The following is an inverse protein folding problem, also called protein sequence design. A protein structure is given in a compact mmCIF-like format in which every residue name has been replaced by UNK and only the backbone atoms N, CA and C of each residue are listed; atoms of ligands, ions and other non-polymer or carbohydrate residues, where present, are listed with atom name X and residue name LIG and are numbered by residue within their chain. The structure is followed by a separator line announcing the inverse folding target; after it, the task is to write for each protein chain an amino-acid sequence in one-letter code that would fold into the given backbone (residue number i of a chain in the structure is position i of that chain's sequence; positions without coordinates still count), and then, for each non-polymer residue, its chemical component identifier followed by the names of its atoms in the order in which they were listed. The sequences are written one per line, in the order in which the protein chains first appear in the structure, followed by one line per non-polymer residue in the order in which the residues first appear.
data_IF_006242199637
#
_entry.id   IF_006242199637
#
_cell.length_a   1.000
_cell.length_b   1.000
_cell.length_c   1.000
_cell.angle_alpha   90.00
_cell.angle_beta   90.00
_cell.angle_gamma   90.00
#
_symmetry.space_group_name_H-M   'P 1'
#
loop_
_entity.id
_entity.type
_entity.pdbx_description
1 polymer ?
#
# COMPACT_ATOMS: atom_id res chain seq x y z
N UNK A 1 9.61 -11.38 -19.36
CA UNK A 1 10.26 -12.20 -18.15
C UNK A 1 9.98 -11.49 -16.78
N UNK A 2 11.02 -10.61 -16.48
CA UNK A 2 10.66 -9.97 -15.64
C UNK A 2 9.34 -9.15 -15.08
N UNK A 3 8.22 -8.62 -16.12
CA UNK A 3 7.11 -8.06 -16.00
C UNK A 3 6.54 -8.88 -15.03
N UNK A 4 6.53 -10.31 -15.87
CA UNK A 4 5.43 -11.28 -14.92
C UNK A 4 6.00 -12.11 -14.19
N UNK A 5 6.98 -12.02 -13.78
CA UNK A 5 7.28 -12.57 -12.33
C UNK A 5 7.12 -11.90 -11.31
N UNK A 6 7.07 -10.27 -11.17
CA UNK A 6 7.26 -8.91 -10.77
C UNK A 6 5.07 -9.06 -10.41
N UNK A 7 4.55 -8.86 -11.21
CA UNK A 7 3.16 -9.14 -11.30
C UNK A 7 2.72 -10.33 -10.71
N UNK A 8 3.45 -11.09 -10.88
CA UNK A 8 2.93 -12.30 -9.67
C UNK A 8 3.30 -12.12 -8.14
N UNK A 9 4.52 -11.61 -8.14
CA UNK A 9 4.81 -11.79 -6.63
C UNK A 9 3.81 -10.12 -6.10
N UNK A 10 3.38 -9.45 -6.73
CA UNK A 10 2.53 -8.11 -6.50
C UNK A 10 0.87 -9.07 -5.86
N UNK A 11 0.66 -9.49 -6.80
CA UNK A 11 -0.65 -10.49 -6.28
C UNK A 11 -0.77 -11.23 -5.11
N UNK A 12 0.35 -11.79 -4.94
CA UNK A 12 0.90 -12.89 -3.80
C UNK A 12 0.31 -11.80 -2.50
N UNK A 13 1.05 -10.54 -2.48
CA UNK A 13 1.37 -9.80 -1.44
C UNK A 13 -0.19 -8.80 -1.17
N UNK A 14 -0.79 -8.43 -2.33
CA UNK A 14 -1.59 -7.02 -2.58
C UNK A 14 -3.06 -7.80 -3.00
N UNK A 15 -3.30 -8.84 -3.64
CA UNK A 15 -4.28 -9.38 -4.43
C UNK A 15 -5.39 -10.08 -3.65
N UNK A 16 -6.22 -9.80 -2.84
CA UNK A 16 -7.08 -10.36 -2.16
C UNK A 16 -8.32 -10.34 -2.18
N UNK A 17 -9.59 -11.37 -3.17
CA UNK A 17 -10.69 -11.09 -2.69
C UNK A 17 -11.45 -10.84 -1.83
N UNK A 18 -10.76 -11.50 -0.62
CA UNK A 18 -11.42 -11.02 0.95
C UNK A 18 -11.50 -9.46 0.92
N UNK A 19 -10.43 -8.83 0.58
CA UNK A 19 -10.29 -7.30 1.02
C UNK A 19 -11.10 -6.67 -0.09
N UNK A 20 -12.30 -6.85 -0.25
CA UNK A 20 -13.29 -5.75 -1.55
C UNK A 20 -14.11 -5.05 -0.81
N UNK A 21 -13.72 -4.98 0.55
CA UNK A 21 -14.62 -3.51 1.31
C UNK A 21 -13.70 -3.08 2.16
N UNK A 22 -12.40 -3.67 2.10
CA UNK A 22 -11.12 -3.29 2.66
C UNK A 22 -11.04 -1.84 1.87
N UNK A 23 -10.84 -0.53 2.20
CA UNK A 23 -10.36 0.74 1.78
C UNK A 23 -8.70 0.94 1.35
N UNK A 24 -8.49 1.13 -0.03
CA UNK A 24 -7.64 1.47 -0.92
C UNK A 24 -6.73 0.35 -0.47
N UNK A 25 -7.04 -0.97 -0.49
CA UNK A 25 -6.52 -2.28 -1.07
C UNK A 25 -6.91 -2.53 -2.83
N UNK A 26 -5.61 -3.37 -3.08
CA UNK A 26 -5.15 -3.18 -4.53
C UNK A 26 -6.86 -3.98 -5.30
N UNK A 27 -7.61 -5.11 -4.41
CA UNK A 27 -8.90 -5.51 -4.53
C UNK A 27 -9.50 -4.44 -4.83
N UNK A 28 -9.91 -3.90 -4.03
CA UNK A 28 -10.76 -2.57 -3.86
C UNK A 28 -10.75 -1.68 -5.04
N UNK A 29 -9.31 -1.14 -5.53
CA UNK A 29 -9.03 -0.19 -6.49
C UNK A 29 -9.46 -0.93 -7.89
N UNK A 30 -9.51 -2.36 -8.43
CA UNK A 30 -9.83 -3.46 -8.77
C UNK A 30 -11.32 -3.04 -9.37
N UNK A 31 -11.88 -2.90 -8.14
CA UNK A 31 -13.53 -3.15 -8.20
C UNK A 31 -14.31 -1.41 -8.39
N UNK A 32 -13.52 -0.43 -8.30
CA UNK A 32 -13.77 1.13 -8.19
C UNK A 32 -13.02 1.36 -9.67
N UNK A 33 -12.02 1.10 -10.41
CA UNK A 33 -11.88 1.12 -11.60
C UNK A 33 -13.04 0.81 -12.74
N UNK A 34 -13.58 -0.72 -12.04
CA UNK A 34 -14.37 -1.71 -12.68
C UNK A 34 -13.45 -2.47 -13.86
N UNK A 35 -12.02 -2.76 -13.33
CA UNK A 35 -11.20 -3.60 -14.12
C UNK A 35 -12.00 -5.35 -14.19
N UNK A 36 -12.67 -5.36 -15.14
CA UNK A 36 -13.18 -6.72 -15.31
C UNK A 36 -12.50 -7.59 -16.00
N UNK A 37 -11.78 -7.15 -16.69
CA UNK A 37 -10.46 -8.12 -17.41
C UNK A 37 -9.57 -8.82 -16.30
N UNK A 38 -9.22 -8.37 -14.80
CA UNK A 38 -8.42 -8.47 -13.99
C UNK A 38 -9.09 -9.78 -13.45
N UNK A 39 -8.53 -10.48 -12.96
CA UNK A 39 -8.67 -12.26 -12.39
C UNK A 39 -7.51 -12.33 -11.21
N UNK A 40 -8.36 -13.52 -10.38
CA UNK A 40 -7.00 -14.07 -9.07
C UNK A 40 -5.58 -14.22 -10.19
N UNK A 41 -5.65 -14.63 -11.09
CA UNK A 41 -4.35 -14.92 -12.40
C UNK A 41 -3.99 -13.75 -12.94
N UNK A 42 -2.73 -12.91 -12.60
CA UNK A 42 -2.61 -11.88 -12.91
C UNK A 42 -2.27 -12.09 -14.33
N UNK A 43 -1.72 -13.31 -15.04
CA UNK A 43 -0.60 -13.74 -16.33
C UNK A 43 -1.49 -14.25 -17.10
N UNK A 44 -3.17 -14.24 -16.80
CA UNK A 44 -4.27 -14.77 -17.71
C UNK A 44 -4.79 -13.49 -18.84
N UNK A 45 -4.41 -12.24 -18.00
CA UNK A 45 -4.52 -11.05 -19.15
C UNK A 45 -3.65 -10.22 -18.21
N UNK A 46 -2.24 -10.30 -18.77
CA UNK A 46 -1.40 -9.40 -18.45
C UNK A 46 -1.81 -8.00 -18.62
N UNK A 47 -2.06 -7.50 -19.57
CA UNK A 47 -2.57 -6.28 -20.02
C UNK A 47 -3.39 -5.67 -19.49
N UNK A 48 -3.98 -5.94 -18.83
CA UNK A 48 -5.62 -5.99 -17.86
C UNK A 48 -4.73 -5.47 -16.83
N UNK A 49 -4.30 -6.63 -15.95
CA UNK A 49 -3.30 -6.70 -14.68
C UNK A 49 -2.43 -5.79 -14.54
N UNK A 50 -1.50 -5.04 -15.57
CA UNK A 50 -0.62 -4.14 -15.74
C UNK A 50 -1.08 -2.49 -15.61
N UNK A 51 -2.16 -2.73 -16.61
CA UNK A 51 -3.44 -1.35 -16.31
C UNK A 51 -3.69 -1.19 -15.33
N UNK A 52 -3.99 -1.83 -14.23
CA UNK A 52 -4.53 -1.82 -13.27
C UNK A 52 -4.00 -1.72 -12.33
N UNK A 53 -2.37 -1.75 -12.25
CA UNK A 53 -1.51 -1.63 -11.17
C UNK A 53 -0.60 -0.17 -11.53
N UNK A 54 -1.14 0.41 -13.13
CA UNK A 54 -0.75 1.70 -12.89
C UNK A 54 -1.40 2.59 -12.91
N UNK A 55 -2.86 2.22 -13.05
CA UNK A 55 -3.40 3.40 -12.40
C UNK A 55 -3.84 3.16 -10.88
N UNK A 56 -3.61 2.43 -10.22
CA UNK A 56 -3.74 2.49 -8.83
C UNK A 56 -2.08 2.52 -8.21
N UNK A 57 -1.10 2.75 -9.04
CA UNK A 57 0.42 3.53 -8.62
C UNK A 57 0.27 4.60 -8.91
N UNK A 58 0.02 5.44 -9.78
CA UNK A 58 -0.84 7.03 -10.04
C UNK A 58 -1.52 7.37 -8.57
N UNK A 59 -2.98 6.64 -8.13
CA UNK A 59 -3.68 6.77 -7.53
C UNK A 59 -2.49 6.91 -6.08
N UNK A 60 -1.98 6.34 -5.52
CA UNK A 60 -0.85 6.06 -4.37
C UNK A 60 0.38 7.59 -4.80
N UNK A 61 0.45 7.51 -5.55
CA UNK A 61 1.26 8.90 -5.54
C UNK A 61 0.41 9.93 -5.16
N UNK A 62 -0.25 9.68 -6.34
CA UNK A 62 -0.91 11.29 -6.30
C UNK A 62 -1.63 11.82 -4.93
N UNK A 63 -1.85 10.50 -4.02
CA UNK A 63 -2.46 10.63 -3.00
C UNK A 63 -1.07 11.30 -1.56
N UNK A 64 -0.20 10.48 -1.80
CA UNK A 64 0.62 10.75 -1.36
C UNK A 64 1.41 12.21 -1.89
N UNK A 65 1.36 12.81 -2.87
CA UNK A 65 1.75 13.79 -2.90
C UNK A 65 0.53 15.12 -2.34
N UNK A 66 -0.43 14.91 -2.42
CA UNK A 66 -1.29 15.72 -1.50
C UNK A 66 -1.48 16.13 -0.23
N UNK A 67 -1.14 14.98 0.81
CA UNK A 67 -0.99 14.88 1.82
C UNK A 67 0.51 15.47 1.93
N UNK A 68 1.72 15.36 0.82
CA UNK A 68 3.07 15.97 1.16
C UNK A 68 2.94 17.42 1.26
N UNK A 69 2.08 17.62 0.32
CA UNK A 69 1.88 19.37 -0.02
C UNK A 69 0.46 19.72 1.03
N UNK A 70 0.03 19.61 1.86
CA UNK A 70 -1.02 19.52 2.19
C UNK A 70 -2.61 20.04 1.69
N UNK A 71 -2.85 19.26 0.75
CA UNK A 71 -3.88 19.89 -0.13
C UNK A 71 -4.94 18.80 0.11
N UNK A 72 -5.90 19.04 -0.10
CA UNK A 72 -7.10 18.20 -0.01
C UNK A 72 -7.75 17.69 -1.61
N UNK A 73 -7.42 18.48 -3.01
CA UNK A 73 -7.30 18.08 -4.04
C UNK A 73 -6.22 18.58 -4.70
N UNK A 74 -6.14 18.01 -6.40
CA UNK A 74 -5.18 18.73 -7.35
C UNK A 74 -4.92 19.91 -7.95
N UNK A 75 -6.37 20.47 -7.13
CA UNK A 75 -6.34 21.83 -7.99
C UNK A 75 -6.27 22.89 -6.32
N UNK A 76 -5.69 22.20 -5.48
CA UNK A 76 -5.62 23.37 -4.06
C UNK A 76 -3.92 23.33 -4.31
N UNK A 77 -3.95 25.08 -4.32
CA UNK A 77 -2.59 25.49 -3.78
C UNK A 77 -1.71 24.51 -2.72
N UNK A 78 -0.63 24.41 -2.91
CA UNK A 78 0.11 23.60 -1.58
C UNK A 78 0.54 24.50 -0.58
N UNK A 79 -0.01 24.22 0.58
CA UNK A 79 0.29 24.71 1.41
C UNK A 79 1.64 24.67 3.06
N UNK A 80 2.16 23.05 2.54
CA UNK A 80 3.13 22.68 3.03
C UNK A 80 4.26 22.48 1.40
N UNK A 81 5.99 22.44 2.37
CA UNK A 81 6.43 22.40 1.29
C UNK A 81 6.79 23.15 -0.04
N UNK A 82 5.97 24.32 0.04
CA UNK A 82 5.70 25.54 -0.96
C UNK A 82 7.33 25.86 -1.62
N UNK A 83 7.20 25.97 -3.31
CA UNK A 83 8.63 26.52 -3.41
C UNK A 83 8.41 28.34 -3.64
N UNK A 84 9.23 28.72 -3.34
CA UNK A 84 9.81 30.03 -3.24
C UNK A 84 10.63 30.26 -4.60
N UNK A 85 10.85 30.84 -5.91
CA UNK A 85 11.77 30.98 -6.36
C UNK A 85 12.71 32.43 -6.22
N UNK A 86 12.39 33.14 -5.39
CA UNK A 86 13.27 34.20 -4.80
C UNK A 86 14.52 34.11 -3.95
N UNK A 87 14.03 32.39 -3.07
CA UNK A 87 14.81 32.43 -2.75
C UNK A 87 15.26 30.71 -2.02
N UNK A 88 14.94 30.08 -3.25
CA UNK A 88 15.06 28.61 -3.51
C UNK A 88 15.78 28.16 -5.12
N UNK A 89 16.51 27.36 -4.95
CA UNK A 89 16.99 27.04 -6.23
C UNK A 89 16.30 25.68 -6.61
N UNK A 90 15.50 26.19 -8.05
CA UNK A 90 14.23 25.11 -8.31
C UNK A 90 15.50 23.19 -8.38
N UNK A 91 16.47 23.01 -8.79
CA UNK A 91 16.95 21.74 -9.17
C UNK A 91 16.63 21.26 -7.67
N UNK A 92 17.47 21.63 -6.83
CA UNK A 92 17.83 21.31 -5.35
C UNK A 92 16.19 21.29 -4.36
N UNK A 93 15.01 22.40 -4.73
CA UNK A 93 14.33 22.20 -4.14
C UNK A 93 13.53 20.63 -4.74
N UNK A 94 13.25 20.44 -6.58
CA UNK A 94 12.68 19.38 -7.00
C UNK A 94 13.30 17.88 -6.53
N UNK A 95 14.75 18.07 -5.99
CA UNK A 95 15.53 16.69 -5.76
C UNK A 95 15.36 16.26 -4.31
N UNK A 96 15.28 17.64 -3.44
CA UNK A 96 15.20 17.73 -1.86
C UNK A 96 13.42 16.98 -1.69
N UNK A 97 12.64 17.67 -2.55
CA UNK A 97 10.98 17.40 -2.36
C UNK A 97 10.78 15.73 -2.52
N UNK A 98 11.37 15.36 -4.13
CA UNK A 98 11.04 13.92 -4.59
C UNK A 98 12.35 13.10 -3.09
N UNK A 99 13.60 13.28 -2.80
CA UNK A 99 13.88 12.37 -1.95
C UNK A 99 13.02 12.56 -0.97
N UNK A 100 12.42 13.03 0.11
CA UNK A 100 12.03 13.45 0.82
C UNK A 100 10.45 13.10 0.88
N UNK A 101 9.59 12.94 -0.48
CA UNK A 101 8.32 11.92 -0.33
C UNK A 101 9.28 10.58 -0.25
N UNK A 102 9.61 10.47 -1.99
CA UNK A 102 9.94 8.80 -2.01
C UNK A 102 10.36 8.14 0.07
N UNK A 103 11.00 8.57 0.30
CA UNK A 103 11.76 8.18 2.05
C UNK A 103 10.78 7.74 2.94
N UNK A 104 9.44 9.31 2.58
CA UNK A 104 8.51 8.95 3.74
C UNK A 104 7.45 8.34 3.40
N UNK A 105 6.64 7.98 1.80
CA UNK A 105 5.95 7.33 1.41
C UNK A 105 6.52 5.71 0.62
N UNK A 106 7.38 5.70 0.14
CA UNK A 106 7.59 4.47 -0.39
C UNK A 106 8.86 3.69 0.28
N UNK A 107 9.75 4.33 0.85
CA UNK A 107 10.65 3.49 1.64
C UNK A 107 10.19 3.75 3.24
N UNK A 108 8.82 3.96 3.58
CA UNK A 108 8.65 3.88 5.09
C UNK A 108 8.80 2.89 5.52
N UNK A 109 9.08 2.89 7.02
CA UNK A 109 9.41 1.90 7.76
C UNK A 109 8.09 1.05 7.98
N UNK A 110 7.02 1.18 7.17
CA UNK A 110 5.72 -0.20 7.47
C UNK A 110 6.36 -1.62 7.78
N UNK A 111 5.67 -2.17 8.27
CA UNK A 111 5.71 -3.67 8.76
C UNK A 111 6.17 -4.34 7.48
N UNK A 112 7.72 -5.28 8.07
CA UNK A 112 7.48 -5.42 6.84
C UNK A 112 7.03 -6.63 6.28
N UNK A 113 6.49 -6.67 4.71
CA UNK A 113 5.38 -7.54 4.26
C UNK A 113 6.04 -9.25 4.53
N UNK A 114 6.13 -9.36 5.75
CA UNK A 114 5.62 -10.43 6.56
C UNK A 114 4.45 -11.27 6.75
N UNK A 115 4.14 -12.25 6.14
CA UNK A 115 2.85 -13.02 6.97
C UNK A 115 3.15 -12.11 8.29
N UNK A 116 2.16 -11.27 8.86
CA UNK A 116 2.05 -11.23 10.03
C UNK A 116 1.77 -12.11 10.95
N UNK A 117 2.57 -13.43 11.52
CA UNK A 117 2.14 -13.92 12.66
C UNK A 117 1.80 -13.30 14.01
N UNK A 118 0.92 -13.38 14.20
CA UNK A 118 -0.20 -12.58 15.06
C UNK A 118 0.16 -13.50 16.49
N UNK A 119 0.86 -12.67 17.43
CA UNK A 119 0.82 -13.70 18.76
C UNK A 119 -0.33 -13.42 19.67
N UNK A 120 -0.71 -14.72 20.69
CA UNK A 120 -1.50 -14.08 21.70
C UNK A 120 -0.65 -13.78 22.72
N UNK A 121 -1.59 -12.64 23.32
CA UNK A 121 -0.26 -12.32 24.82
C UNK A 121 -0.27 -12.96 25.74
N UNK A 122 -1.48 -13.71 26.16
CA UNK A 122 -1.51 -14.61 27.43
C UNK A 122 -1.06 -15.96 27.25
N UNK A 123 -0.62 -16.72 25.88
CA UNK A 123 0.29 -18.25 25.70
C UNK A 123 1.60 -17.73 24.72
N UNK A 124 2.00 -17.04 24.13
CA UNK A 124 2.84 -16.35 23.03
C UNK A 124 2.46 -16.95 21.71
N UNK A 125 1.63 -18.02 21.75
CA UNK A 125 0.87 -18.61 20.43
C UNK A 125 1.28 -18.12 18.99
N UNK A 126 2.07 -18.13 17.94
CA UNK A 126 1.66 -17.23 16.84
C UNK A 126 0.38 -18.13 15.89
N UNK A 127 -0.38 -17.05 15.07
CA UNK A 127 -1.37 -17.43 14.67
C UNK A 127 -0.79 -16.65 13.03
N UNK A 128 -1.24 -17.64 11.63
CA UNK A 128 -1.20 -16.57 10.64
C UNK A 128 -2.46 -15.94 10.38
N UNK A 129 -3.52 -15.93 11.13
CA UNK A 129 -4.99 -15.22 10.84
C UNK A 129 -5.56 -14.96 12.11
N UNK A 130 -6.18 -13.54 12.39
CA UNK A 130 -6.64 -12.63 13.18
C UNK A 130 -7.93 -14.00 13.52
N UNK A 131 -8.64 -14.29 12.90
CA UNK A 131 -10.05 -15.07 13.12
C UNK A 131 -9.22 -16.54 13.84
N UNK A 132 -8.23 -16.86 13.65
CA UNK A 132 -7.62 -18.24 14.44
C UNK A 132 -7.18 -17.94 15.74
N UNK A 133 -6.52 -16.68 15.71
CA UNK A 133 -6.02 -16.13 17.01
C UNK A 133 -7.66 -16.07 17.90
N UNK A 134 -8.29 -15.04 17.47
CA UNK A 134 -9.74 -15.22 18.30
C UNK A 134 -10.29 -16.02 18.59
N UNK A 135 -10.17 -17.43 17.95
CA UNK A 135 -11.07 -18.73 18.04
C UNK A 135 -10.32 -19.12 19.42
N UNK A 136 -8.76 -19.28 19.13
CA UNK A 136 -7.88 -19.34 20.62
C UNK A 136 -8.10 -18.62 21.92
N UNK A 137 -7.99 -17.46 21.55
CA UNK A 137 -8.73 -16.74 22.62
C UNK A 137 -9.95 -17.21 23.18
N UNK A 138 -10.97 -17.07 22.37
CA UNK A 138 -12.22 -17.81 23.24
C UNK A 138 -12.42 -19.54 23.47
N UNK A 139 -11.61 -20.19 23.26
CA UNK A 139 -11.35 -21.93 23.56
C UNK A 139 -10.28 -22.11 24.68
N UNK A 140 -9.15 -20.67 24.75
CA UNK A 140 -8.25 -21.06 25.92
C UNK A 140 -8.06 -19.89 26.89
N UNK A 141 -8.73 -19.18 26.71
CA UNK A 141 -8.20 -17.43 27.36
C UNK A 141 -10.01 -16.51 27.76
N UNK A 142 -11.00 -17.24 27.95
CA UNK A 142 -12.07 -17.33 27.86
C UNK A 142 -12.23 -15.78 28.58
N UNK A 143 -12.46 -14.83 28.26
CA UNK A 143 -12.83 -13.15 29.23
C UNK A 143 -11.87 -12.19 28.57
N UNK A 144 -10.57 -12.34 28.03
CA UNK A 144 -10.04 -11.31 27.39
C UNK A 144 -9.34 -10.93 25.99
N UNK A 145 -10.94 -10.15 25.63
CA UNK A 145 -10.94 -9.80 23.92
C UNK A 145 -9.21 -8.42 24.29
N UNK A 146 -8.20 -9.45 23.86
CA UNK A 146 -7.25 -8.16 23.20
C UNK A 146 -7.81 -7.38 22.50
N UNK A 147 -7.95 -6.04 22.77
CA UNK A 147 -8.20 -5.02 21.66
C UNK A 147 -7.01 -4.72 21.29
N UNK A 148 -7.21 -5.49 19.84
CA UNK A 148 -6.53 -4.94 18.75
C UNK A 148 -6.60 -3.56 18.85
N UNK A 149 -6.23 -2.56 18.97
CA UNK A 149 -6.06 -1.06 18.56
C UNK A 149 -5.87 -1.70 16.95
N UNK A 150 -6.83 -0.68 15.91
CA UNK A 150 -6.79 -0.54 14.71
C UNK A 150 -5.88 0.53 14.78
N UNK A 151 -4.83 0.00 14.12
CA UNK A 151 -3.40 1.06 14.62
C UNK A 151 -3.96 2.11 13.46
N UNK A 152 -4.44 2.69 13.52
CA UNK A 152 -4.73 4.23 12.31
C UNK A 152 -3.79 4.24 11.17
N UNK A 153 -2.24 3.77 11.65
CA UNK A 153 -1.73 3.87 10.61
C UNK A 153 -1.39 2.56 9.79
N UNK A 154 -2.40 0.93 10.38
CA UNK A 154 -2.49 -0.12 8.97
C UNK A 154 -2.79 0.46 8.04
N UNK A 155 -4.23 1.13 7.31
CA UNK A 155 -4.21 1.71 5.84
C UNK A 155 -2.87 2.80 5.43
N UNK A 156 -2.21 3.62 6.39
CA UNK A 156 -0.78 4.03 5.38
C UNK A 156 0.29 3.28 5.55
N UNK A 157 0.41 2.15 6.15
CA UNK A 157 1.54 1.12 5.93
C UNK A 157 1.27 0.09 5.12
N UNK A 158 -0.05 -0.46 4.74
CA UNK A 158 -0.56 -0.72 3.67
C UNK A 158 -0.17 -0.26 2.00
N UNK A 159 -0.40 1.11 2.15
CA UNK A 159 -0.45 2.36 1.08
C UNK A 159 0.81 2.45 0.57
N UNK A 160 1.97 2.81 1.66
CA UNK A 160 3.61 2.41 1.21
C UNK A 160 4.27 1.28 1.32
N UNK A 161 3.75 0.10 1.34
CA UNK A 161 4.03 -1.23 1.69
C UNK A 161 3.96 -1.31 0.02
N UNK A 162 2.88 -0.85 -0.26
CA UNK A 162 1.63 -1.25 -1.96
C UNK A 162 2.11 -0.12 -3.23
N UNK A 163 2.60 1.12 -2.81
CA UNK A 163 3.41 1.61 -3.53
C UNK A 163 5.12 1.57 -3.77
N UNK A 164 5.63 1.01 -2.62
CA UNK A 164 7.11 0.57 -2.41
C UNK A 164 6.99 -0.53 -3.52
N UNK A 165 6.58 -1.48 -3.46
CA UNK A 165 6.37 -2.76 -4.31
C UNK A 165 5.83 -2.19 -6.01
N UNK A 166 4.58 -1.67 -6.18
CA UNK A 166 4.45 -1.07 -7.53
C UNK A 166 5.56 -0.25 -8.18
N UNK A 167 6.07 1.06 -7.56
CA UNK A 167 7.22 1.29 -7.77
C UNK A 167 8.19 0.41 -8.68
N UNK A 168 8.95 -0.68 -7.89
CA UNK A 168 9.85 -1.67 -8.56
C UNK A 168 9.52 -2.08 -9.89
N UNK A 169 7.74 -2.04 -9.89
CA UNK A 169 7.30 -2.75 -11.39
C UNK A 169 7.78 -1.50 -12.28
N UNK A 170 7.38 -0.49 -12.53
CA UNK A 170 7.82 0.68 -13.27
C UNK A 170 9.05 1.05 -13.32
N UNK A 171 9.81 0.43 -12.81
CA UNK A 171 11.47 0.76 -13.25
C UNK A 171 11.64 -0.60 -14.25
N UNK A 172 11.27 -1.23 -13.79
CA UNK A 172 11.30 -2.44 -15.09
C UNK A 172 10.88 -3.03 -16.40
N UNK A 173 9.51 -2.20 -16.44
CA UNK A 173 8.73 -1.89 -17.53
C UNK A 173 9.30 -0.70 -18.48
N UNK A 174 9.99 0.11 -18.31
CA UNK A 174 10.71 0.98 -19.24
C UNK A 174 11.98 0.51 -19.13
N UNK A 175 12.62 -0.82 -19.09
CA UNK A 175 14.32 -1.14 -18.90
C UNK A 175 14.32 -2.31 -20.44
#
# INVERSE_FOLDING_TARGET
MVAQFTNSVIWYFLYSTSSARDHATLFSARNFLNARGVSKEPMKNINAATELLDNYTDALIIAATLEFFGMNTIEDQPKEHTFHMMNMDPYVYVNDTMKTLVKKFAIHEGPELRTVQIKCDTCGKEYRRVATLRKHIREKHEGTMAHQSADKDAIFNYSCGALSLCLVLRNFVDA
#
